data_IF_257056318590
#
_entry.id   IF_257056318590
#
_cell.length_a   1.000
_cell.length_b   1.000
_cell.length_c   1.000
_cell.angle_alpha   90.00
_cell.angle_beta   90.00
_cell.angle_gamma   90.00
#
_symmetry.space_group_name_H-M   'P 1'
#
loop_
_entity.id
_entity.type
_entity.pdbx_description
1 polymer ?
#
# COMPACT_ATOMS: atom_id res chain seq x y z
N UNK A 1 -35.18 28.09 -4.26
CA UNK A 1 -34.90 29.44 -4.78
C UNK A 1 -34.72 29.61 -6.19
N UNK A 2 -35.44 30.41 -6.87
CA UNK A 2 -34.68 30.93 -7.97
C UNK A 2 -33.34 30.71 -8.54
N UNK A 3 -32.76 30.31 -9.64
CA UNK A 3 -31.42 29.98 -10.01
C UNK A 3 -30.81 31.86 -10.27
N UNK A 4 -31.69 32.89 -10.70
CA UNK A 4 -31.16 34.58 -10.53
C UNK A 4 -30.29 34.62 -9.43
N UNK A 5 -31.07 34.44 -8.42
CA UNK A 5 -31.20 34.91 -6.85
C UNK A 5 -29.98 33.90 -6.53
N UNK A 6 -29.69 32.98 -6.79
CA UNK A 6 -28.18 31.89 -6.44
C UNK A 6 -27.09 32.58 -7.12
N UNK A 7 -27.55 33.00 -7.87
CA UNK A 7 -26.06 34.15 -9.01
C UNK A 7 -25.93 35.47 -8.28
N UNK A 8 -27.26 35.85 -7.34
CA UNK A 8 -26.69 37.43 -7.19
C UNK A 8 -26.24 37.09 -5.57
N UNK A 9 -26.72 36.42 -5.38
CA UNK A 9 -26.18 36.14 -3.72
C UNK A 9 -24.65 35.87 -3.57
N UNK A 10 -23.95 35.21 -4.63
CA UNK A 10 -23.67 34.25 -4.92
C UNK A 10 -22.95 32.99 -4.41
N UNK A 11 -24.63 31.94 -3.83
CA UNK A 11 -24.39 31.33 -3.46
C UNK A 11 -23.47 29.99 -3.66
N UNK A 12 -23.10 29.86 -4.69
CA UNK A 12 -21.84 28.83 -4.99
C UNK A 12 -21.10 28.86 -4.43
N UNK A 13 -20.60 29.98 -4.26
CA UNK A 13 -19.42 30.61 -3.73
C UNK A 13 -19.20 30.08 -1.97
N UNK A 14 -19.97 30.41 -1.58
CA UNK A 14 -20.40 29.90 -0.22
C UNK A 14 -20.11 28.09 -0.47
N UNK A 15 -21.05 27.45 -0.91
CA UNK A 15 -20.67 26.22 -0.97
C UNK A 15 -19.14 25.52 -1.09
N UNK A 16 -18.44 26.29 -2.12
CA UNK A 16 -17.22 26.24 -2.19
C UNK A 16 -16.25 26.78 -0.90
N UNK A 17 -16.64 27.57 0.16
CA UNK A 17 -16.26 27.85 0.88
C UNK A 17 -16.00 26.49 2.22
N UNK A 18 -17.13 26.19 2.22
CA UNK A 18 -17.72 25.16 3.03
C UNK A 18 -17.18 24.32 2.50
N UNK A 19 -17.25 23.84 1.76
CA UNK A 19 -16.55 22.64 0.85
C UNK A 19 -14.63 22.47 1.31
N UNK A 20 -14.21 23.70 1.14
CA UNK A 20 -12.88 23.47 1.60
C UNK A 20 -12.18 23.32 3.04
N UNK A 21 -13.38 23.28 4.09
CA UNK A 21 -13.22 23.33 5.77
C UNK A 21 -14.04 21.56 5.30
N UNK A 22 -14.75 20.68 4.87
CA UNK A 22 -14.86 19.56 4.64
C UNK A 22 -13.51 18.74 4.53
N UNK A 23 -13.04 17.38 5.63
CA UNK A 23 -11.82 16.56 6.02
C UNK A 23 -12.23 15.64 4.68
N UNK A 24 -13.31 15.02 4.48
CA UNK A 24 -13.45 13.96 3.66
C UNK A 24 -13.85 14.02 2.23
N UNK A 25 -13.53 12.95 1.10
CA UNK A 25 -13.96 13.88 -0.38
C UNK A 25 -15.79 13.52 -0.30
N UNK A 26 -15.58 12.33 0.79
CA UNK A 26 -17.46 12.20 0.50
C UNK A 26 -18.26 13.63 1.43
N UNK A 27 -17.60 13.80 2.27
CA UNK A 27 -18.29 15.10 2.93
C UNK A 27 -18.60 16.42 1.74
N UNK A 28 -16.54 16.56 1.59
CA UNK A 28 -17.38 17.71 0.28
C UNK A 28 -18.01 17.27 -0.94
N UNK A 29 -18.21 16.43 -1.70
CA UNK A 29 -19.68 16.13 -2.46
C UNK A 29 -20.95 16.24 -2.28
N UNK A 30 -21.08 15.87 -0.57
CA UNK A 30 -22.34 16.07 -0.05
C UNK A 30 -22.23 17.78 0.24
N UNK A 31 -21.49 18.15 0.85
CA UNK A 31 -21.50 20.04 1.19
C UNK A 31 -21.85 20.76 -0.80
N UNK A 32 -21.51 20.21 -1.85
CA UNK A 32 -21.56 20.52 -3.00
C UNK A 32 -23.39 20.51 -3.43
N UNK A 33 -24.09 19.54 -3.14
CA UNK A 33 -24.87 19.70 -3.41
C UNK A 33 -26.46 19.69 -2.41
N UNK A 34 -25.60 20.67 -1.36
CA UNK A 34 -26.59 21.43 -0.31
C UNK A 34 -27.24 22.31 -1.78
N UNK A 35 -28.79 22.73 -0.58
CA UNK A 35 -29.46 23.41 -1.65
C UNK A 35 -30.16 24.56 -0.29
N UNK A 36 -31.01 25.19 -1.05
CA UNK A 36 -32.12 26.06 0.41
C UNK A 36 -33.15 24.65 0.21
N UNK A 37 -33.96 24.86 1.75
CA UNK A 37 -34.85 24.07 1.90
C UNK A 37 -36.07 24.94 2.42
N UNK A 38 -37.62 24.51 1.99
CA UNK A 38 -38.68 24.78 2.37
C UNK A 38 -39.29 23.95 3.31
N UNK A 39 -38.63 23.02 3.70
CA UNK A 39 -39.23 22.10 4.67
C UNK A 39 -38.28 22.26 6.30
N UNK A 40 -39.73 23.09 6.83
CA UNK A 40 -39.28 23.07 8.14
C UNK A 40 -38.67 22.17 9.17
N UNK A 41 -39.36 21.05 9.25
CA UNK A 41 -38.43 19.97 9.93
C UNK A 41 -37.60 19.13 9.55
N UNK A 42 -37.20 19.57 8.49
CA UNK A 42 -36.04 19.07 7.43
C UNK A 42 -34.64 20.56 8.22
N UNK A 43 -35.22 21.50 8.37
CA UNK A 43 -34.20 22.68 8.46
C UNK A 43 -34.29 23.02 10.11
N UNK A 44 -34.96 22.49 10.89
CA UNK A 44 -34.50 22.56 12.49
C UNK A 44 -33.71 21.44 12.69
N UNK A 45 -33.51 20.21 11.90
CA UNK A 45 -33.10 18.73 12.10
C UNK A 45 -31.46 19.47 11.52
N UNK A 46 -31.55 19.86 10.78
CA UNK A 46 -30.26 19.95 10.16
C UNK A 46 -29.15 21.72 10.97
N UNK A 47 -30.03 22.42 11.57
CA UNK A 47 -30.06 23.02 12.57
C UNK A 47 -29.50 22.60 14.11
N UNK A 48 -30.18 21.62 14.58
CA UNK A 48 -29.70 20.70 15.71
C UNK A 48 -28.17 20.27 15.47
N UNK A 49 -28.30 19.25 14.15
CA UNK A 49 -27.19 18.49 13.77
C UNK A 49 -25.66 19.66 14.03
N UNK A 50 -26.05 21.37 13.15
CA UNK A 50 -24.45 22.16 13.37
C UNK A 50 -24.65 22.46 14.90
N UNK A 51 -25.85 22.60 15.64
CA UNK A 51 -25.63 23.04 17.01
C UNK A 51 -24.94 21.56 17.51
N UNK A 52 -25.16 20.43 17.67
CA UNK A 52 -24.60 19.39 19.04
C UNK A 52 -22.95 19.48 17.75
N UNK A 53 -22.59 19.53 16.57
CA UNK A 53 -21.52 19.31 15.87
C UNK A 53 -20.64 20.47 16.90
N UNK A 54 -21.16 21.57 16.72
CA UNK A 54 -20.24 22.67 17.09
C UNK A 54 -19.91 22.29 18.81
N UNK A 55 -20.94 22.08 19.56
CA UNK A 55 -20.75 22.11 20.74
C UNK A 55 -20.02 20.83 21.39
N UNK A 56 -19.52 19.73 20.68
CA UNK A 56 -19.26 18.27 20.72
C UNK A 56 -17.25 18.99 20.38
N UNK A 57 -17.36 19.73 19.34
CA UNK A 57 -16.30 20.36 18.96
C UNK A 57 -15.39 21.30 20.01
N UNK A 58 -16.58 22.18 20.57
CA UNK A 58 -15.81 22.90 21.51
C UNK A 58 -15.32 22.31 22.83
N UNK A 59 -16.33 21.12 23.08
CA UNK A 59 -15.66 20.61 23.77
C UNK A 59 -14.61 19.35 24.31
N UNK A 60 -14.23 18.75 23.44
CA UNK A 60 -13.20 17.79 22.78
C UNK A 60 -12.35 17.63 21.54
N UNK A 61 -12.64 19.13 20.99
CA UNK A 61 -11.41 19.29 19.92
C UNK A 61 -12.05 18.81 18.76
N UNK A 62 -11.00 19.10 17.58
CA UNK A 62 -11.91 18.47 15.95
C UNK A 62 -12.01 16.79 16.09
N UNK A 63 -13.16 16.05 15.70
CA UNK A 63 -13.35 15.33 15.11
C UNK A 63 -12.28 14.04 14.44
N UNK A 64 -11.85 12.94 14.48
CA UNK A 64 -10.47 12.22 14.43
C UNK A 64 -11.52 11.70 12.73
N UNK A 65 -11.28 12.58 11.48
CA UNK A 65 -12.17 12.13 10.44
C UNK A 65 -10.68 12.04 9.26
N UNK A 66 -9.70 11.99 10.21
CA UNK A 66 -8.34 11.46 9.00
C UNK A 66 -8.41 10.05 8.52
N UNK A 67 -8.25 9.75 7.65
CA UNK A 67 -7.99 8.48 6.81
C UNK A 67 -9.28 7.57 6.20
N UNK A 68 -10.41 8.91 6.70
CA UNK A 68 -11.70 7.91 6.22
C UNK A 68 -11.49 8.32 4.32
N UNK A 69 -11.13 7.49 3.78
CA UNK A 69 -11.45 7.11 2.07
C UNK A 69 -12.89 6.10 1.51
N UNK A 70 -13.11 6.52 0.37
CA UNK A 70 -14.15 5.76 -0.20
C UNK A 70 -13.59 4.30 -0.80
N UNK A 71 -14.02 3.34 0.08
CA UNK A 71 -13.29 1.83 -0.17
C UNK A 71 -14.54 0.95 -0.56
N UNK A 72 -15.29 1.83 -1.05
CA UNK A 72 -16.69 0.62 -1.91
C UNK A 72 -16.48 -0.10 -2.81
N UNK A 73 -15.59 0.28 -3.94
CA UNK A 73 -14.92 -0.79 -4.81
C UNK A 73 -14.20 -1.57 -4.35
N UNK A 74 -13.25 -1.33 -3.11
CA UNK A 74 -12.32 -2.03 -2.40
C UNK A 74 -12.91 -3.05 -1.94
N UNK A 75 -14.03 -3.11 -0.89
CA UNK A 75 -15.16 -3.81 0.31
C UNK A 75 -16.06 -4.76 -0.84
N UNK A 76 -16.58 -4.37 -1.94
CA UNK A 76 -17.03 -5.59 -2.93
C UNK A 76 -16.04 -5.90 -4.18
N UNK A 77 -15.07 -5.69 -3.97
CA UNK A 77 -13.60 -6.78 -4.15
C UNK A 77 -13.65 -8.28 -3.15
N UNK A 78 -13.50 -7.61 -2.43
CA UNK A 78 -13.19 -8.48 -0.89
C UNK A 78 -14.22 -9.20 -0.94
N UNK A 79 -16.03 -8.69 -1.03
CA UNK A 79 -17.08 -9.79 -0.41
C UNK A 79 -17.40 -10.41 -1.99
N UNK A 80 -16.22 -10.77 -3.18
CA UNK A 80 -16.70 -11.74 -3.64
C UNK A 80 -15.08 -12.73 -4.37
N UNK A 81 -14.35 -12.49 -2.99
CA UNK A 81 -12.89 -13.04 -2.96
C UNK A 81 -11.61 -12.63 -3.86
N UNK A 82 -12.21 -11.10 -4.24
CA UNK A 82 -11.24 -10.94 -4.98
C UNK A 82 -9.67 -10.20 -4.17
N UNK A 83 -8.62 -10.60 -4.93
CA UNK A 83 -7.42 -9.81 -4.09
C UNK A 83 -7.73 -8.07 -4.21
N UNK A 84 -7.35 -7.20 -3.09
CA UNK A 84 -7.49 -6.16 -2.28
C UNK A 84 -5.76 -5.59 -2.62
N UNK A 85 -5.39 -4.52 -3.15
CA UNK A 85 -4.17 -3.66 -3.29
C UNK A 85 -3.67 -3.54 -1.97
N UNK A 86 -2.35 -2.98 -1.59
CA UNK A 86 -2.01 -2.91 -0.22
C UNK A 86 -2.58 -1.72 -0.40
N UNK A 87 -2.48 -0.43 -0.58
CA UNK A 87 -3.10 0.40 -0.51
C UNK A 87 -4.47 0.48 -0.18
N UNK A 88 -5.03 -0.54 -1.19
CA UNK A 88 -6.68 -0.55 -0.56
C UNK A 88 -6.93 -1.19 0.85
N UNK A 89 -6.21 -2.59 1.04
CA UNK A 89 -6.07 -2.68 2.58
C UNK A 89 -5.78 -1.57 3.56
N UNK A 90 -4.72 -0.65 3.33
CA UNK A 90 -4.76 0.14 4.47
C UNK A 90 -5.97 1.42 4.52
N UNK A 91 -6.26 1.68 3.36
CA UNK A 91 -7.36 2.48 3.35
C UNK A 91 -8.19 1.96 3.86
N UNK A 92 -8.82 1.13 3.69
CA UNK A 92 -9.92 -0.07 4.15
C UNK A 92 -9.90 0.22 5.86
N UNK A 93 -8.49 -0.09 6.50
CA UNK A 93 -7.88 -0.42 7.75
C UNK A 93 -8.29 1.15 8.32
N UNK A 94 -7.61 2.17 7.86
CA UNK A 94 -7.80 3.38 8.21
C UNK A 94 -9.12 4.34 8.06
N UNK A 95 -9.97 3.89 7.37
CA UNK A 95 -11.61 4.36 7.10
C UNK A 95 -12.15 3.54 8.58
N UNK A 96 -11.89 1.88 8.72
CA UNK A 96 -12.46 1.57 9.97
C UNK A 96 -12.14 2.22 11.24
N UNK A 97 -10.71 2.05 11.41
CA UNK A 97 -10.31 2.76 12.55
C UNK A 97 -10.63 4.43 12.64
N UNK A 98 -10.97 5.32 11.51
CA UNK A 98 -11.08 6.65 11.64
C UNK A 98 -12.84 6.29 12.16
N UNK A 99 -13.80 5.35 11.47
CA UNK A 99 -14.89 5.32 12.37
C UNK A 99 -15.25 5.05 13.44
N UNK A 100 -14.17 3.84 13.88
CA UNK A 100 -13.82 3.74 15.61
C UNK A 100 -14.07 5.07 16.38
N UNK A 101 -12.65 5.49 15.72
CA UNK A 101 -12.26 6.53 16.69
C UNK A 101 -13.56 7.69 16.83
N UNK A 102 -14.18 8.12 16.11
CA UNK A 102 -15.39 8.78 15.87
C UNK A 102 -16.68 8.25 16.53
N UNK A 103 -16.38 7.13 16.65
CA UNK A 103 -17.96 6.63 16.80
C UNK A 103 -17.02 6.87 18.87
N UNK A 104 -16.32 6.36 19.34
CA UNK A 104 -15.68 6.94 20.47
C UNK A 104 -15.57 8.28 21.11
N UNK A 105 -15.40 9.17 20.02
CA UNK A 105 -15.58 11.02 20.04
C UNK A 105 -16.95 10.92 20.31
N UNK A 106 -17.63 10.46 19.85
CA UNK A 106 -19.72 11.07 20.40
C UNK A 106 -20.03 10.34 21.47
N UNK A 107 -19.59 8.99 21.45
CA UNK A 107 -20.44 7.91 22.58
C UNK A 107 -19.82 8.35 23.76
N UNK A 108 -18.62 8.00 24.32
CA UNK A 108 -18.26 7.97 25.32
C UNK A 108 -17.65 9.97 25.97
N UNK A 109 -17.18 9.75 27.15
CA UNK A 109 -17.51 10.68 27.49
C UNK A 109 -17.95 12.18 27.81
N UNK A 110 -19.27 11.86 27.57
CA UNK A 110 -20.25 13.46 27.59
C UNK A 110 -20.46 13.75 28.89
N UNK A 111 -20.15 14.64 29.15
CA UNK A 111 -20.21 14.83 30.89
C UNK A 111 -21.92 15.84 30.73
N UNK A 112 -22.48 14.44 31.00
CA UNK A 112 -24.17 15.09 31.19
C UNK A 112 -24.92 15.29 29.90
N UNK A 113 -24.21 15.79 28.75
CA UNK A 113 -24.88 16.09 27.84
C UNK A 113 -25.23 14.98 26.84
N UNK A 114 -26.16 15.57 26.07
CA UNK A 114 -26.72 14.23 24.98
C UNK A 114 -26.34 14.77 23.57
N UNK A 115 -26.24 14.32 22.54
CA UNK A 115 -25.72 14.30 21.61
C UNK A 115 -26.97 13.55 20.33
N UNK A 116 -27.95 13.17 21.00
CA UNK A 116 -28.91 12.29 20.06
C UNK A 116 -29.72 12.26 18.95
N UNK A 117 -28.66 13.82 18.18
CA UNK A 117 -28.47 12.94 16.30
C UNK A 117 -27.32 12.66 16.33
N UNK A 118 -26.16 12.98 16.94
CA UNK A 118 -24.86 12.73 16.86
C UNK A 118 -24.50 10.67 16.48
N UNK A 119 -25.09 11.06 18.31
CA UNK A 119 -25.35 9.13 18.66
C UNK A 119 -25.82 8.54 17.64
N UNK A 120 -27.34 8.94 17.62
CA UNK A 120 -27.93 8.11 16.46
C UNK A 120 -27.05 7.67 14.98
N UNK A 121 -26.35 8.84 14.54
CA UNK A 121 -25.93 8.73 13.62
C UNK A 121 -24.53 7.70 13.62
N UNK A 122 -23.98 7.52 14.94
CA UNK A 122 -22.47 7.20 15.41
C UNK A 122 -22.69 5.58 15.65
N UNK A 123 -24.36 5.18 15.70
CA UNK A 123 -24.37 3.62 15.91
C UNK A 123 -24.37 3.29 14.95
N UNK A 124 -24.82 3.39 13.67
CA UNK A 124 -24.42 2.83 12.25
C UNK A 124 -23.14 2.42 11.78
N UNK A 125 -22.27 3.08 12.72
CA UNK A 125 -21.21 2.97 12.50
C UNK A 125 -20.63 1.45 12.58
N UNK A 126 -20.21 0.90 11.89
CA UNK A 126 -19.46 -0.56 11.49
C UNK A 126 -18.07 -0.40 12.58
N UNK A 127 -17.59 -0.82 13.33
CA UNK A 127 -16.30 -1.29 13.76
C UNK A 127 -15.78 -2.40 13.92
N UNK A 128 -14.73 -2.83 13.27
CA UNK A 128 -13.75 -4.03 14.16
C UNK A 128 -12.34 -3.96 13.96
N UNK A 129 -12.01 -3.87 14.86
CA UNK A 129 -10.17 -3.86 15.56
C UNK A 129 -9.68 -4.66 15.25
N UNK A 130 -10.20 -5.95 15.19
CA UNK A 130 -9.23 -6.89 15.00
C UNK A 130 -8.97 -6.76 13.27
N UNK A 131 -9.61 -6.49 12.36
CA UNK A 131 -9.54 -6.41 10.94
C UNK A 131 -8.09 -5.40 11.06
N UNK A 132 -8.89 -4.50 11.41
CA UNK A 132 -7.59 -3.02 11.52
C UNK A 132 -6.40 -3.86 11.80
N UNK A 133 -5.85 -4.44 13.19
CA UNK A 133 -4.78 -4.92 13.38
C UNK A 133 -4.25 -5.72 12.53
N UNK A 134 -4.93 -6.65 12.22
CA UNK A 134 -4.60 -7.69 11.09
C UNK A 134 -4.28 -7.05 9.80
N UNK A 135 -4.48 -6.36 9.42
CA UNK A 135 -3.76 -5.41 8.11
C UNK A 135 -2.72 -4.61 8.61
N UNK A 136 -2.89 -4.11 10.00
CA UNK A 136 -1.15 -3.04 10.09
C UNK A 136 -0.26 -4.03 10.89
N UNK A 137 -0.55 -5.62 10.50
CA UNK A 137 0.73 -5.97 11.16
C UNK A 137 1.33 -6.60 9.91
N UNK A 138 0.38 -6.79 8.63
CA UNK A 138 0.57 -7.47 7.74
C UNK A 138 1.09 -6.22 6.65
N UNK A 139 0.85 -5.29 6.51
CA UNK A 139 1.16 -3.90 5.85
C UNK A 139 2.07 -3.03 6.33
N UNK A 140 3.46 -2.75 5.90
CA UNK A 140 4.19 -2.08 6.19
C UNK A 140 3.86 -0.37 5.76
N UNK A 141 3.58 -0.57 4.35
CA UNK A 141 3.64 0.52 3.66
C UNK A 141 2.77 -0.03 2.12
N UNK A 142 2.11 1.11 1.40
CA UNK A 142 1.42 0.92 0.08
C UNK A 142 2.14 -0.46 -1.33
N UNK A 143 3.46 -0.45 -0.82
CA UNK A 143 4.29 -1.12 -1.11
C UNK A 143 5.03 -2.47 -0.94
N UNK A 144 4.77 -2.77 0.52
CA UNK A 144 6.02 -3.48 1.22
C UNK A 144 4.57 -3.62 2.57
N UNK A 145 5.34 -5.27 2.41
CA UNK A 145 4.38 -6.37 3.50
C UNK A 145 5.61 -6.77 4.21
N UNK A 146 5.65 -7.25 5.65
CA UNK A 146 6.22 -7.41 6.62
C UNK A 146 6.88 -9.01 5.97
N UNK A 147 8.10 -8.85 6.79
CA UNK A 147 8.43 -10.06 6.33
C UNK A 147 8.14 -11.07 7.31
N UNK A 148 7.72 -11.05 8.10
CA UNK A 148 7.30 -12.15 9.09
C UNK A 148 5.35 -11.72 9.22
N UNK A 149 4.90 -11.41 8.18
CA UNK A 149 3.72 -11.51 7.87
C UNK A 149 2.92 -12.72 7.71
N UNK A 150 3.89 -13.98 7.09
CA UNK A 150 3.61 -15.61 7.52
C UNK A 150 5.23 -16.02 7.97
N UNK A 151 4.90 -16.89 8.73
CA UNK A 151 6.06 -17.98 8.68
C UNK A 151 6.88 -18.45 7.32
N UNK A 152 5.50 -18.92 6.59
CA UNK A 152 6.30 -19.31 5.15
C UNK A 152 7.21 -17.95 4.55
N UNK A 153 6.08 -16.93 4.12
CA UNK A 153 7.47 -15.86 3.71
C UNK A 153 8.42 -15.38 4.09
N UNK A 154 8.40 -15.74 5.77
CA UNK A 154 9.63 -15.42 6.36
C UNK A 154 10.56 -16.17 6.19
N UNK A 155 10.25 -17.88 6.00
CA UNK A 155 11.05 -19.09 5.61
C UNK A 155 11.46 -18.57 4.26
N UNK A 156 10.79 -18.45 2.96
CA UNK A 156 11.04 -18.27 2.08
C UNK A 156 11.89 -16.54 1.47
N UNK A 157 11.73 -15.60 2.44
CA UNK A 157 12.72 -14.37 2.62
C UNK A 157 13.85 -15.11 2.66
N UNK A 158 13.99 -15.43 3.73
CA UNK A 158 15.49 -16.49 4.23
C UNK A 158 16.05 -17.03 3.38
N UNK A 159 15.93 -17.86 2.88
CA UNK A 159 15.84 -18.62 1.75
C UNK A 159 16.73 -18.31 0.69
N UNK A 160 15.82 -17.04 0.31
CA UNK A 160 16.14 -16.32 -0.84
C UNK A 160 17.74 -15.39 -0.59
N UNK A 161 17.87 -15.06 0.81
CA UNK A 161 19.03 -14.62 1.10
C UNK A 161 20.23 -15.18 1.15
N UNK A 162 19.98 -16.41 2.15
CA UNK A 162 21.02 -17.36 1.75
C UNK A 162 21.49 -17.68 0.56
N UNK A 163 20.48 -18.10 -0.51
CA UNK A 163 21.07 -18.45 -1.69
C UNK A 163 21.74 -17.91 -2.59
N UNK A 164 21.32 -16.00 -2.57
CA UNK A 164 21.69 -14.80 -3.56
C UNK A 164 23.44 -14.61 -2.71
N UNK A 165 23.60 -14.62 -1.01
CA UNK A 165 24.85 -14.90 -0.11
C UNK A 165 25.52 -15.70 -0.98
N UNK A 166 25.34 -17.07 -1.18
CA UNK A 166 25.92 -18.21 -1.96
C UNK A 166 26.21 -18.25 -3.02
N UNK A 167 25.60 -17.35 -3.60
CA UNK A 167 26.00 -16.93 -5.08
C UNK A 167 27.38 -16.45 -5.22
N UNK A 168 27.02 -14.97 -4.49
CA UNK A 168 28.15 -13.95 -4.45
C UNK A 168 29.17 -14.70 -3.90
N UNK A 169 29.05 -15.27 -3.04
CA UNK A 169 30.51 -16.44 -2.23
C UNK A 169 31.04 -17.28 -3.70
N UNK A 170 29.85 -17.85 -4.32
CA UNK A 170 30.35 -18.35 -5.88
C UNK A 170 31.21 -18.30 -6.42
N UNK A 171 30.24 -17.37 -7.13
CA UNK A 171 30.88 -16.36 -8.09
C UNK A 171 31.94 -15.49 -7.73
N UNK A 172 32.54 -14.94 -6.60
CA UNK A 172 33.88 -14.27 -6.16
C UNK A 172 34.55 -15.85 -6.33
N UNK A 173 34.60 -16.59 -5.73
CA UNK A 173 35.65 -17.60 -5.76
C UNK A 173 35.88 -18.50 -7.28
N UNK A 174 34.82 -18.30 -8.06
CA UNK A 174 35.10 -18.27 -9.48
C UNK A 174 36.16 -17.82 -9.75
N UNK A 175 35.80 -16.06 -10.17
CA UNK A 175 36.77 -14.70 -10.33
C UNK A 175 37.96 -15.08 -9.60
N UNK A 176 38.78 -15.48 -8.57
CA UNK A 176 39.70 -15.27 -7.98
C UNK A 176 40.66 -16.67 -7.81
N UNK A 177 40.05 -17.96 -8.74
CA UNK A 177 40.61 -18.67 -8.85
C UNK A 177 41.84 -18.80 -9.84
N UNK A 178 43.14 -18.86 -9.93
CA UNK A 178 43.97 -19.04 -10.71
C UNK A 178 43.40 -19.75 -12.12
N UNK A 179 42.53 -20.64 -12.06
CA UNK A 179 42.34 -20.88 -13.06
C UNK A 179 41.72 -20.19 -14.35
N UNK A 180 40.62 -19.44 -13.75
CA UNK A 180 40.25 -18.61 -14.24
C UNK A 180 40.70 -17.11 -14.42
N UNK A 181 41.42 -16.76 -13.88
CA UNK A 181 42.46 -15.50 -14.16
C UNK A 181 43.12 -15.52 -15.72
N UNK A 182 43.26 -16.18 -16.16
CA UNK A 182 43.58 -16.14 -16.87
C UNK A 182 43.05 -16.25 -18.54
N UNK A 183 41.57 -16.46 -18.02
CA UNK A 183 40.97 -16.34 -19.25
C UNK A 183 39.75 -15.08 -18.90
N UNK A 184 39.67 -14.34 -18.10
CA UNK A 184 39.41 -13.12 -17.45
C UNK A 184 39.98 -12.37 -18.21
N UNK A 185 39.38 -10.99 -18.39
CA UNK A 185 39.47 -9.56 -18.99
C UNK A 185 39.83 -9.01 -18.03
N UNK A 186 39.01 -8.83 -16.69
CA UNK A 186 39.21 -8.35 -15.48
C UNK A 186 38.64 -9.28 -14.45
N UNK A 187 39.21 -9.42 -13.22
CA UNK A 187 39.00 -10.37 -11.91
C UNK A 187 38.00 -9.33 -11.13
N UNK A 188 36.73 -9.01 -12.08
CA UNK A 188 35.85 -8.59 -11.25
C UNK A 188 34.10 -9.07 -11.62
N UNK A 189 33.68 -9.14 -10.85
CA UNK A 189 31.82 -9.38 -10.89
C UNK A 189 31.25 -8.28 -11.36
N UNK A 190 30.55 -8.48 -12.45
CA UNK A 190 29.67 -7.50 -12.89
C UNK A 190 28.19 -7.76 -12.72
N UNK A 191 27.23 -7.20 -12.53
CA UNK A 191 25.95 -7.43 -13.13
C UNK A 191 25.06 -7.34 -14.69
N UNK A 192 24.68 -7.41 -15.25
CA UNK A 192 23.75 -7.16 -16.52
C UNK A 192 22.63 -8.01 -16.52
N UNK A 193 21.74 -7.22 -17.09
CA UNK A 193 20.78 -7.86 -16.82
C UNK A 193 20.21 -8.32 -15.77
N UNK A 194 20.30 -8.09 -14.22
CA UNK A 194 20.27 -8.52 -13.49
C UNK A 194 20.86 -9.81 -12.95
N UNK A 195 21.87 -10.32 -13.94
CA UNK A 195 22.54 -11.61 -13.87
C UNK A 195 24.20 -11.17 -13.32
N UNK A 196 24.51 -12.13 -12.45
CA UNK A 196 25.66 -11.88 -12.32
C UNK A 196 26.77 -12.02 -13.42
N UNK A 197 27.74 -11.91 -14.07
CA UNK A 197 28.71 -12.18 -15.30
C UNK A 197 30.06 -11.63 -14.87
N UNK A 198 30.79 -12.37 -15.58
CA UNK A 198 32.58 -11.79 -15.68
C UNK A 198 32.58 -12.16 -17.22
N UNK A 199 33.68 -11.03 -17.07
CA UNK A 199 34.45 -10.05 -18.42
C UNK A 199 35.17 -11.20 -18.74
N UNK A 200 34.84 -12.45 -19.98
CA UNK A 200 35.84 -13.74 -20.50
C UNK A 200 36.14 -12.97 -21.81
N UNK A 201 38.07 -12.71 -22.12
CA UNK A 201 38.13 -12.65 -23.26
C UNK A 201 37.71 -13.63 -24.35
N UNK A 202 37.32 -13.05 -25.45
CA UNK A 202 36.70 -13.58 -26.78
C UNK A 202 37.66 -14.99 -26.79
N UNK A 203 38.65 -14.94 -27.33
CA UNK A 203 39.41 -15.92 -27.47
C UNK A 203 39.54 -17.57 -26.45
N UNK A 204 39.39 -17.25 -25.12
CA UNK A 204 38.89 -18.02 -23.76
C UNK A 204 37.35 -18.59 -23.91
N UNK A 205 36.40 -17.75 -24.75
CA UNK A 205 34.87 -17.93 -24.43
C UNK A 205 34.84 -20.19 -24.44
N UNK A 206 35.33 -20.90 -25.40
CA UNK A 206 35.37 -22.17 -25.03
C UNK A 206 35.31 -22.87 -23.87
N UNK A 207 36.84 -22.21 -22.95
CA UNK A 207 37.30 -22.45 -22.16
C UNK A 207 36.16 -21.85 -20.89
N UNK A 208 34.99 -21.56 -20.89
CA UNK A 208 34.23 -21.06 -20.06
C UNK A 208 32.99 -21.49 -19.99
N UNK A 209 32.90 -22.61 -19.31
CA UNK A 209 31.35 -23.21 -19.33
C UNK A 209 30.03 -22.17 -18.53
N UNK A 210 29.15 -21.65 -19.59
CA UNK A 210 28.46 -20.76 -18.81
C UNK A 210 27.66 -19.78 -20.55
N UNK A 211 26.37 -19.36 -20.26
CA UNK A 211 25.62 -18.62 -20.67
C UNK A 211 26.29 -17.11 -21.39
N UNK A 212 25.76 -16.68 -22.51
CA UNK A 212 27.14 -15.63 -22.64
C UNK A 212 25.19 -14.74 -22.41
N UNK A 213 25.22 -13.40 -21.54
CA UNK A 213 24.41 -12.45 -21.87
C UNK A 213 24.73 -11.17 -22.44
N UNK A 214 26.14 -10.89 -22.44
CA UNK A 214 26.09 -9.49 -23.16
C UNK A 214 27.78 -9.64 -24.30
N UNK A 215 28.24 -8.69 -24.78
CA UNK A 215 29.31 -8.62 -25.59
C UNK A 215 29.50 -7.03 -25.51
N UNK A 216 31.17 -6.78 -25.37
CA UNK A 216 31.33 -5.00 -25.59
C UNK A 216 31.43 -4.72 -26.59
N UNK A 217 31.32 -3.43 -26.94
CA UNK A 217 31.01 -2.95 -27.88
C UNK A 217 32.45 -3.11 -29.64
N UNK A 218 33.39 -3.61 -29.18
CA UNK A 218 34.92 -3.68 -29.50
C UNK A 218 34.91 -5.17 -29.85
N UNK A 219 33.41 -6.07 -29.34
CA UNK A 219 33.14 -7.64 -29.54
C UNK A 219 34.48 -8.53 -29.11
N UNK A 220 35.55 -7.71 -27.45
CA UNK A 220 36.90 -8.33 -27.64
C UNK A 220 36.29 -9.30 -25.99
N UNK A 221 35.25 -8.76 -25.52
CA UNK A 221 35.20 -9.15 -23.98
C UNK A 221 33.47 -9.68 -24.23
N UNK A 222 33.28 -10.72 -23.77
CA UNK A 222 32.16 -11.66 -23.49
C UNK A 222 31.99 -11.51 -22.05
N UNK A 223 30.69 -11.57 -21.60
CA UNK A 223 30.04 -11.23 -20.17
C UNK A 223 29.11 -12.57 -20.02
N UNK A 224 29.97 -13.41 -19.49
CA UNK A 224 29.55 -14.65 -19.22
C UNK A 224 29.18 -14.96 -17.98
N UNK A 225 27.59 -16.08 -17.76
CA UNK A 225 27.53 -16.06 -16.39
C UNK A 225 27.67 -17.74 -16.35
N UNK A 226 28.48 -17.99 -15.36
CA UNK A 226 29.29 -19.23 -15.22
C UNK A 226 27.76 -20.42 -14.87
N UNK A 227 28.11 -21.68 -15.26
CA UNK A 227 26.96 -22.38 -15.13
C UNK A 227 26.85 -22.91 -14.02
N UNK A 228 27.61 -22.80 -12.99
CA UNK A 228 27.50 -23.22 -11.32
C UNK A 228 26.38 -21.96 -10.57
N UNK A 229 26.76 -20.94 -11.51
CA UNK A 229 25.52 -19.48 -10.97
C UNK A 229 24.23 -19.89 -11.50
N UNK A 230 24.34 -20.35 -12.92
CA UNK A 230 23.21 -20.37 -13.65
C UNK A 230 22.39 -21.36 -12.49
N UNK A 231 22.33 -22.41 -12.40
CA UNK A 231 21.49 -23.34 -11.32
C UNK A 231 21.27 -22.64 -10.16
N UNK A 232 22.18 -22.33 -9.59
CA UNK A 232 21.46 -21.39 -8.26
C UNK A 232 20.53 -20.45 -8.39
N UNK A 233 20.93 -19.71 -9.86
CA UNK A 233 19.67 -18.36 -9.93
C UNK A 233 18.38 -18.96 -10.54
N UNK A 234 18.10 -19.68 -10.96
CA UNK A 234 17.39 -20.80 -11.04
C UNK A 234 16.58 -20.92 -10.19
N UNK A 235 17.06 -21.55 -8.62
CA UNK A 235 16.35 -21.99 -7.54
C UNK A 235 16.12 -20.38 -6.51
N UNK A 236 16.70 -19.17 -6.64
CA UNK A 236 15.80 -17.86 -6.23
C UNK A 236 14.95 -17.78 -7.54
N UNK A 237 14.64 -17.95 -8.65
CA UNK A 237 13.85 -17.66 -9.50
C UNK A 237 12.49 -17.93 -9.18
N UNK A 238 12.98 -19.46 -8.53
CA UNK A 238 11.45 -20.24 -8.10
C UNK A 238 11.48 -20.04 -6.98
N UNK A 239 11.62 -19.37 -5.78
CA UNK A 239 11.99 -18.82 -4.44
C UNK A 239 11.12 -17.69 -4.25
N UNK A 240 11.35 -16.95 -5.72
CA UNK A 240 10.59 -15.40 -6.21
C UNK A 240 9.49 -15.83 -6.24
N UNK A 241 8.78 -16.88 -7.18
CA UNK A 241 7.37 -17.39 -7.62
C UNK A 241 6.83 -18.03 -6.46
N UNK A 242 7.40 -18.40 -5.50
CA UNK A 242 6.24 -18.69 -4.62
C UNK A 242 6.50 -17.69 -3.11
N UNK A 243 7.06 -17.04 -3.00
CA UNK A 243 7.19 -15.82 -2.81
C UNK A 243 6.05 -14.60 -2.76
N UNK A 244 6.22 -14.63 -4.25
CA UNK A 244 4.67 -13.72 -5.07
C UNK A 244 3.52 -14.86 -4.49
N UNK A 245 3.55 -16.03 -4.88
CA UNK A 245 2.00 -16.83 -4.51
C UNK A 245 1.87 -16.82 -2.90
N UNK A 246 3.04 -16.97 -2.09
CA UNK A 246 2.72 -16.86 -0.46
C UNK A 246 2.07 -15.17 -0.31
N UNK A 247 2.42 -14.13 -0.72
CA UNK A 247 2.29 -12.89 -0.67
C UNK A 247 0.18 -12.87 -1.47
N UNK A 248 -0.07 -13.15 -2.87
CA UNK A 248 -1.31 -13.46 -3.06
C UNK A 248 -1.94 -14.42 -2.04
N UNK A 249 -1.50 -15.79 -1.18
CA UNK A 249 -2.25 -16.03 -0.27
C UNK A 249 -2.88 -15.22 0.87
N UNK A 250 -1.81 -14.68 1.04
CA UNK A 250 -1.88 -13.89 2.35
C UNK A 250 -2.84 -12.53 2.74
N UNK A 251 -2.70 -11.80 0.86
CA UNK A 251 -4.00 -10.85 0.48
C UNK A 251 -5.05 -11.55 0.53
N UNK A 252 -5.52 -12.66 -0.16
CA UNK A 252 -6.66 -13.39 -0.47
C UNK A 252 -7.15 -13.31 1.25
N UNK A 253 -6.51 -13.39 2.61
CA UNK A 253 -6.60 -14.15 3.80
C UNK A 253 -6.96 -12.87 4.48
N UNK A 254 -6.87 -11.78 3.79
CA UNK A 254 -7.19 -10.38 4.75
C UNK A 254 -8.40 -9.95 3.99
#
# INVERSE_FOLDING_TARGET
MKKKSKSVLEFNKIIEKVANFAETKNGKEVVHKLDVSSELNGVIFKQKQTAQALSIIIEKGSPPLGGISDIKDYVKRGAVGGIISLRGLLNCADTLRAGRLLKNYVLLNNNDRTYDVLESLSQDIFTNKDIEEKIYSVIISEEEIADDASPQLKKIRREIQVKNNSIKNKINSIVSSSSMLKYLQEAIVTMRNDRYVVPVRKEYRSMVRGIIHDQSSTGSTLFIEPMAVVEMTNEISNLKSEEKKEIERILLEL
#
